data_IF_961544667096
#
_entry.id   IF_961544667096
#
_cell.length_a   1.000
_cell.length_b   1.000
_cell.length_c   1.000
_cell.angle_alpha   90.00
_cell.angle_beta   90.00
_cell.angle_gamma   90.00
#
_symmetry.space_group_name_H-M   'P 1'
#
loop_
_entity.id
_entity.type
_entity.pdbx_description
1 polymer ?
#
# COMPACT_ATOMS: atom_id res chain seq x y z
N UNK A 1 16.26 -10.35 0.14
CA UNK A 1 16.01 -11.44 1.41
C UNK A 1 14.82 -10.55 1.62
N UNK A 2 13.91 -12.30 2.01
CA UNK A 2 12.84 -11.70 3.12
C UNK A 2 13.39 -11.05 4.45
N UNK A 3 12.69 -9.83 4.89
CA UNK A 3 13.27 -9.69 6.09
C UNK A 3 12.61 -10.70 7.27
N UNK A 4 12.79 -11.11 8.36
CA UNK A 4 12.42 -11.72 9.08
C UNK A 4 12.62 -11.81 10.99
N UNK A 5 13.34 -10.31 10.85
CA UNK A 5 14.06 -10.30 12.51
C UNK A 5 13.89 -8.41 12.56
N UNK A 6 13.54 -8.76 13.77
CA UNK A 6 13.55 -7.30 14.47
C UNK A 6 15.11 -6.57 14.76
N UNK A 7 15.39 -5.62 14.46
CA UNK A 7 16.48 -5.41 14.59
C UNK A 7 16.75 -3.86 15.46
N UNK A 8 17.89 -3.52 15.97
CA UNK A 8 18.29 -2.61 16.63
C UNK A 8 19.98 -2.22 17.05
N UNK A 9 20.59 -0.90 16.86
CA UNK A 9 21.90 -0.53 17.36
C UNK A 9 21.87 -0.24 18.68
N UNK A 10 22.29 -1.07 19.25
CA UNK A 10 22.83 -0.71 21.27
C UNK A 10 24.40 -1.02 21.11
N UNK A 11 24.81 -0.23 22.44
CA UNK A 11 26.18 -0.76 22.98
C UNK A 11 26.30 -2.11 23.29
N UNK A 12 27.22 -2.51 23.25
CA UNK A 12 28.03 -4.09 23.28
C UNK A 12 27.68 -4.89 24.85
N UNK A 13 27.10 -5.56 24.44
CA UNK A 13 27.18 -6.54 26.02
C UNK A 13 25.48 -6.39 26.87
N UNK A 14 24.63 -5.25 25.92
CA UNK A 14 23.80 -4.79 26.68
C UNK A 14 22.57 -6.39 26.49
N UNK A 15 21.69 -6.90 27.66
CA UNK A 15 20.56 -7.79 28.02
C UNK A 15 19.06 -7.04 27.68
N UNK A 16 19.08 -7.28 26.20
CA UNK A 16 17.76 -6.91 25.40
C UNK A 16 16.78 -8.05 25.79
N UNK A 17 15.31 -7.50 25.34
CA UNK A 17 14.13 -8.23 24.94
C UNK A 17 13.32 -7.58 24.38
N UNK A 18 12.42 -8.25 23.46
CA UNK A 18 11.41 -7.34 22.39
C UNK A 18 9.92 -7.96 23.09
N UNK A 19 9.11 -6.87 23.39
CA UNK A 19 7.94 -7.34 23.39
C UNK A 19 7.32 -7.50 22.03
N UNK A 20 5.97 -7.85 22.15
CA UNK A 20 5.74 -8.19 20.19
C UNK A 20 3.80 -8.00 20.60
N UNK A 21 3.44 -7.16 19.90
CA UNK A 21 2.12 -6.96 20.22
C UNK A 21 1.33 -6.55 18.18
N UNK A 22 0.04 -7.47 18.60
CA UNK A 22 -0.70 -7.56 17.54
C UNK A 22 -2.14 -8.70 17.42
N UNK A 23 -3.05 -8.40 16.67
CA UNK A 23 -4.45 -8.91 16.46
C UNK A 23 -4.59 -8.93 17.96
N UNK A 24 -4.78 -7.30 18.87
CA UNK A 24 -5.38 -6.94 20.24
C UNK A 24 -4.87 -7.82 21.39
N UNK A 25 -3.25 -8.86 20.97
CA UNK A 25 -2.70 -9.12 22.43
C UNK A 25 -1.32 -9.10 22.02
N UNK A 26 -0.73 -9.83 23.15
CA UNK A 26 1.22 -10.04 23.46
C UNK A 26 1.43 -11.14 23.05
N UNK A 27 2.64 -11.01 22.50
CA UNK A 27 3.34 -12.68 21.97
C UNK A 27 3.66 -13.11 23.58
N UNK A 28 3.03 -14.03 23.90
CA UNK A 28 3.75 -14.97 25.28
C UNK A 28 4.92 -15.95 24.87
N UNK A 29 5.61 -16.36 23.77
CA UNK A 29 6.22 -17.36 23.15
C UNK A 29 5.00 -18.03 22.66
N UNK A 30 4.17 -18.33 22.39
CA UNK A 30 3.28 -19.37 21.65
C UNK A 30 2.14 -19.13 21.17
N UNK A 31 1.68 -17.88 21.50
CA UNK A 31 0.28 -17.36 20.80
C UNK A 31 -0.06 -15.53 21.50
N UNK A 32 -0.83 -15.51 20.39
CA UNK A 32 -0.79 -13.55 20.82
C UNK A 32 -2.22 -14.03 22.28
N UNK A 33 -2.06 -13.07 23.28
CA UNK A 33 -2.93 -13.40 24.39
C UNK A 33 -3.31 -11.75 24.60
N UNK A 34 -4.44 -12.04 25.75
CA UNK A 34 -4.09 -10.68 26.57
C UNK A 34 -3.45 -10.30 27.46
N UNK A 35 -3.38 -9.04 27.49
CA UNK A 35 -1.99 -8.24 28.50
C UNK A 35 -2.16 -8.06 29.95
N UNK A 36 -1.67 -8.88 30.50
CA UNK A 36 -1.98 -8.74 32.15
C UNK A 36 -0.23 -8.68 32.72
N UNK A 37 -0.43 -7.28 33.58
CA UNK A 37 1.06 -6.74 34.18
C UNK A 37 1.33 -8.01 35.02
N UNK A 38 0.86 -8.97 35.74
CA UNK A 38 1.94 -9.91 36.20
C UNK A 38 2.73 -10.53 35.48
N UNK A 39 2.14 -11.18 34.16
CA UNK A 39 2.51 -11.58 33.51
C UNK A 39 3.72 -11.15 31.82
N UNK A 40 4.32 -9.96 32.47
CA UNK A 40 5.25 -9.32 32.14
C UNK A 40 6.57 -10.48 31.17
N UNK A 41 6.54 -11.21 32.08
CA UNK A 41 8.42 -11.70 31.80
C UNK A 41 7.72 -12.73 30.88
N UNK A 42 6.47 -13.26 30.72
CA UNK A 42 6.41 -14.55 29.93
C UNK A 42 6.27 -13.60 28.48
N UNK A 43 6.40 -12.43 28.14
CA UNK A 43 5.71 -11.84 26.54
C UNK A 43 7.19 -11.62 26.08
N UNK A 44 8.65 -11.98 27.03
CA UNK A 44 9.77 -11.53 26.35
C UNK A 44 10.03 -12.30 25.51
N UNK A 45 10.75 -12.05 24.48
CA UNK A 45 11.23 -12.15 23.13
C UNK A 45 12.74 -12.28 23.03
N UNK A 46 13.55 -13.04 23.16
CA UNK A 46 15.06 -12.74 23.51
C UNK A 46 15.31 -11.76 22.31
N UNK A 47 16.40 -10.71 22.64
CA UNK A 47 17.38 -10.07 21.50
C UNK A 47 18.63 -10.28 21.67
N UNK A 48 19.75 -10.93 20.46
CA UNK A 48 20.49 -11.13 20.96
C UNK A 48 21.60 -10.52 19.96
N UNK A 49 22.89 -10.19 20.24
CA UNK A 49 24.06 -9.10 19.56
C UNK A 49 24.79 -10.29 18.83
N UNK A 50 24.12 -9.72 17.76
CA UNK A 50 24.41 -10.57 16.64
C UNK A 50 25.13 -9.88 15.19
N UNK A 51 26.34 -10.04 15.30
CA UNK A 51 27.63 -11.20 16.17
C UNK A 51 27.78 -10.51 17.41
N UNK A 52 28.20 -11.02 18.12
CA UNK A 52 28.95 -10.91 19.80
C UNK A 52 29.84 -9.61 19.54
N UNK A 53 29.62 -8.01 19.91
CA UNK A 53 30.24 -7.46 19.97
C UNK A 53 30.41 -6.20 18.90
N UNK A 54 29.10 -6.63 18.04
CA UNK A 54 29.12 -5.54 16.94
C UNK A 54 28.44 -4.75 16.83
N UNK A 55 27.21 -4.40 18.04
CA UNK A 55 26.75 -3.58 18.49
C UNK A 55 25.24 -3.40 17.90
N UNK A 56 25.15 -4.82 16.82
CA UNK A 56 23.67 -5.35 16.38
C UNK A 56 23.01 -6.37 17.33
N UNK A 57 21.98 -5.99 16.87
CA UNK A 57 21.34 -6.69 17.95
C UNK A 57 19.92 -7.18 17.10
N UNK A 58 19.77 -8.49 17.63
CA UNK A 58 18.48 -8.83 16.37
C UNK A 58 17.73 -9.99 17.02
N UNK A 59 16.52 -9.99 17.05
CA UNK A 59 15.35 -11.01 17.52
C UNK A 59 14.49 -11.68 16.39
N UNK A 60 14.20 -12.77 16.37
CA UNK A 60 14.05 -13.38 15.27
C UNK A 60 12.12 -13.01 15.36
N UNK A 61 11.52 -12.73 14.89
CA UNK A 61 10.05 -12.39 14.86
C UNK A 61 9.05 -13.89 14.66
N UNK A 62 8.40 -13.76 15.12
CA UNK A 62 7.44 -15.30 15.69
C UNK A 62 6.75 -15.75 14.59
N UNK A 63 7.36 -17.03 13.80
CA UNK A 63 7.06 -17.67 12.70
C UNK A 63 5.21 -17.79 13.06
N UNK A 64 5.06 -18.30 14.27
CA UNK A 64 3.43 -18.86 14.33
C UNK A 64 3.08 -17.41 14.49
N UNK A 65 3.39 -16.26 14.08
CA UNK A 65 2.68 -15.20 13.79
C UNK A 65 1.49 -15.04 12.93
N UNK A 66 0.23 -14.72 13.29
CA UNK A 66 -0.77 -14.90 11.86
C UNK A 66 -0.07 -13.74 10.68
N UNK A 67 -0.85 -13.58 9.63
CA UNK A 67 -0.77 -12.73 8.56
C UNK A 67 -1.23 -11.36 9.27
N UNK A 68 -0.12 -9.94 9.47
CA UNK A 68 -0.82 -9.06 10.04
C UNK A 68 -0.27 -7.85 10.39
N UNK A 69 -0.61 -6.85 10.66
CA UNK A 69 0.23 -5.50 11.39
C UNK A 69 0.47 -5.98 12.77
N UNK A 70 2.29 -5.52 13.27
CA UNK A 70 2.40 -5.73 14.86
C UNK A 70 3.78 -4.87 15.03
N UNK A 71 3.33 -4.80 16.06
CA UNK A 71 4.31 -3.45 16.33
C UNK A 71 5.00 -4.06 17.69
N UNK A 72 6.05 -3.58 18.08
CA UNK A 72 7.11 -4.11 19.45
C UNK A 72 7.75 -2.97 20.00
N UNK A 73 8.18 -3.19 21.13
CA UNK A 73 8.72 -2.33 21.76
C UNK A 73 9.83 -3.07 22.44
N UNK A 74 11.10 -2.29 22.72
CA UNK A 74 12.50 -3.30 23.19
C UNK A 74 12.74 -2.83 24.55
N UNK A 75 13.17 -3.34 25.32
CA UNK A 75 13.48 -3.20 26.63
C UNK A 75 15.02 -3.82 26.89
N UNK A 76 15.39 -2.77 27.43
CA UNK A 76 16.79 -2.97 28.49
C UNK A 76 16.64 -3.84 29.83
N UNK A 77 16.86 -4.75 30.05
CA UNK A 77 16.88 -5.87 30.95
C UNK A 77 17.46 -5.46 32.29
N UNK A 78 17.32 -4.87 33.46
CA UNK A 78 18.15 -4.80 34.10
C UNK A 78 18.27 -5.40 35.41
N UNK A 79 17.94 -7.03 35.57
CA UNK A 79 18.21 -8.27 36.39
C UNK A 79 18.31 -9.34 35.29
N UNK A 80 17.84 -10.45 36.30
CA UNK A 80 17.80 -11.87 35.47
C UNK A 80 16.58 -11.94 34.69
N UNK A 81 15.61 -11.73 35.32
CA UNK A 81 14.29 -11.93 34.66
C UNK A 81 13.76 -10.37 33.83
N UNK A 82 12.96 -10.45 32.64
CA UNK A 82 12.06 -9.23 32.46
C UNK A 82 10.86 -8.89 33.27
N UNK A 83 11.34 -7.44 33.65
CA UNK A 83 10.30 -7.07 34.66
C UNK A 83 9.42 -5.70 33.83
N UNK A 84 8.54 -5.30 34.38
CA UNK A 84 8.15 -4.14 34.36
C UNK A 84 8.38 -2.47 34.27
N UNK A 85 9.31 -2.73 35.10
CA UNK A 85 10.32 -1.65 35.47
C UNK A 85 11.39 -1.46 34.56
N UNK A 86 11.44 -2.54 33.73
CA UNK A 86 12.52 -2.20 32.38
C UNK A 86 12.60 -1.36 31.71
N UNK A 87 13.79 -0.53 31.35
CA UNK A 87 13.58 0.55 30.05
C UNK A 87 13.41 0.41 28.91
N UNK A 88 12.50 1.21 27.91
CA UNK A 88 12.19 0.96 26.79
C UNK A 88 13.42 1.87 26.05
N UNK A 89 13.97 1.11 24.85
CA UNK A 89 15.02 1.64 24.70
C UNK A 89 14.89 1.42 22.62
N UNK A 90 13.68 1.02 22.53
CA UNK A 90 13.59 1.20 21.44
C UNK A 90 12.25 0.82 21.03
N UNK A 91 11.48 1.02 19.58
CA UNK A 91 9.82 0.55 19.32
C UNK A 91 9.92 0.56 17.91
N UNK A 92 8.78 -0.05 17.05
CA UNK A 92 8.98 -0.89 15.57
C UNK A 92 7.66 -1.01 15.53
N UNK A 93 7.32 -0.88 14.06
CA UNK A 93 6.36 -1.03 13.83
C UNK A 93 6.04 -2.36 11.96
N UNK A 94 5.91 -2.95 12.15
CA UNK A 94 5.49 -3.60 10.73
C UNK A 94 4.50 -4.37 10.44
N UNK A 95 3.82 -4.53 9.04
CA UNK A 95 3.32 -5.84 8.39
C UNK A 95 4.46 -7.12 8.01
N UNK A 96 3.46 -8.10 8.56
CA UNK A 96 4.20 -9.58 8.81
C UNK A 96 2.64 -10.54 7.57
N UNK A 97 3.19 -11.13 6.80
CA UNK A 97 2.54 -11.33 5.80
C UNK A 97 2.68 -13.16 6.03
N UNK A 98 2.85 -13.13 6.83
CA UNK A 98 2.72 -14.60 7.32
C UNK A 98 4.08 -15.48 7.71
N UNK A 99 5.17 -15.11 6.93
CA UNK A 99 6.71 -15.50 6.39
C UNK A 99 7.62 -14.67 6.18
N UNK A 100 7.36 -12.99 6.29
CA UNK A 100 8.64 -11.73 6.05
C UNK A 100 7.78 -10.64 6.62
N UNK A 101 8.56 -9.55 6.41
CA UNK A 101 8.07 -8.46 6.94
C UNK A 101 8.62 -7.50 5.37
N UNK A 102 7.51 -6.75 4.42
CA UNK A 102 7.85 -6.33 3.81
C UNK A 102 6.65 -6.42 2.67
N UNK A 103 5.99 -7.61 3.13
CA UNK A 103 4.38 -7.12 2.25
C UNK A 103 3.81 -5.30 2.59
N UNK A 104 3.27 -5.23 1.83
CA UNK A 104 1.97 -4.74 1.47
C UNK A 104 1.36 -4.17 2.87
N UNK A 105 1.67 -3.31 3.82
CA UNK A 105 1.10 -3.31 4.72
C UNK A 105 -0.70 -3.22 4.56
N UNK A 106 -1.55 -4.09 4.88
CA UNK A 106 -2.93 -3.70 4.82
C UNK A 106 -2.93 -2.56 5.36
N UNK A 107 -2.63 -1.43 4.84
CA UNK A 107 -3.95 -0.64 4.79
C UNK A 107 -5.00 -1.46 4.93
N UNK A 108 -6.13 -1.40 6.32
CA UNK A 108 -7.32 -1.71 6.33
C UNK A 108 -7.98 -2.00 5.34
N UNK A 109 -8.49 -2.55 4.62
CA UNK A 109 -9.50 -2.75 3.56
C UNK A 109 -10.90 -2.25 4.70
N UNK A 110 -10.87 -0.83 4.01
CA UNK A 110 -11.64 0.21 5.22
C UNK A 110 -10.95 1.33 5.63
N UNK A 111 -10.87 2.36 4.24
CA UNK A 111 -11.07 3.32 3.87
C UNK A 111 -12.51 3.18 2.79
N UNK A 112 -13.03 3.64 3.20
CA UNK A 112 -14.28 3.46 2.47
C UNK A 112 -14.10 4.94 1.71
N UNK A 113 -14.83 5.23 1.05
CA UNK A 113 -15.18 6.78 0.51
C UNK A 113 -15.27 7.55 1.28
N UNK A 114 -15.98 7.28 2.30
CA UNK A 114 -16.48 8.40 3.24
C UNK A 114 -15.26 9.17 4.21
N UNK A 115 -14.26 8.06 4.44
CA UNK A 115 -13.14 8.30 5.34
C UNK A 115 -12.25 9.65 4.64
N UNK A 116 -12.42 9.69 2.73
CA UNK A 116 -11.61 10.96 2.64
C UNK A 116 -11.69 11.86 2.94
N UNK A 117 -10.87 12.78 3.32
CA UNK A 117 -11.38 14.45 3.81
C UNK A 117 -11.70 14.86 2.67
N UNK A 118 -13.05 15.71 2.00
CA UNK A 118 -13.51 15.93 1.54
C UNK A 118 -12.62 17.37 1.00
N UNK A 119 -12.20 18.27 0.08
CA UNK A 119 -12.34 17.17 -1.33
C UNK A 119 -11.04 16.04 -1.14
N UNK A 120 -11.10 15.07 -1.90
CA UNK A 120 -10.20 13.96 -1.74
C UNK A 120 -8.74 14.33 -2.82
N UNK A 121 -7.81 13.84 -2.28
CA UNK A 121 -7.17 14.06 -3.49
C UNK A 121 -7.00 13.41 -4.97
N UNK A 122 -6.99 13.92 -6.15
CA UNK A 122 -6.81 13.84 -7.32
C UNK A 122 -6.86 12.43 -7.58
N UNK A 123 -7.82 11.93 -8.40
CA UNK A 123 -7.71 10.38 -9.10
C UNK A 123 -8.89 9.43 -8.24
N UNK A 124 -9.62 10.10 -7.11
CA UNK A 124 -10.53 9.26 -6.68
C UNK A 124 -11.95 10.23 -6.20
N UNK A 125 -12.73 10.19 -6.52
CA UNK A 125 -13.77 11.66 -6.39
C UNK A 125 -14.81 10.87 -5.90
N UNK A 126 -15.54 11.47 -4.83
CA UNK A 126 -17.42 10.72 -5.25
C UNK A 126 -17.99 11.14 -6.71
N UNK A 127 -18.66 9.96 -6.77
CA UNK A 127 -19.28 10.11 -7.47
C UNK A 127 -20.45 11.35 -7.48
N UNK A 128 -19.98 12.34 -8.90
CA UNK A 128 -20.68 13.36 -8.88
C UNK A 128 -22.31 13.02 -8.69
N UNK A 129 -23.36 13.56 -8.43
CA UNK A 129 -24.41 13.27 -9.14
C UNK A 129 -24.27 13.82 -10.73
N UNK A 130 -24.72 13.09 -11.42
CA UNK A 130 -24.36 13.45 -12.80
C UNK A 130 -23.29 12.77 -13.74
N UNK A 131 -22.21 12.04 -13.17
CA UNK A 131 -21.06 11.57 -13.94
C UNK A 131 -21.55 10.76 -14.95
N UNK A 132 -20.93 10.29 -15.85
CA UNK A 132 -21.04 9.80 -17.40
C UNK A 132 -19.93 8.32 -17.33
N UNK A 133 -20.53 6.71 -16.89
CA UNK A 133 -19.62 6.07 -17.15
C UNK A 133 -19.43 6.23 -18.26
N UNK A 134 -18.04 6.14 -18.50
CA UNK A 134 -16.92 6.05 -19.87
C UNK A 134 -16.32 4.70 -20.41
N UNK A 135 -16.52 3.93 -21.16
CA UNK A 135 -15.81 3.02 -21.82
C UNK A 135 -15.05 2.93 -22.83
N UNK A 136 -14.73 1.79 -23.53
CA UNK A 136 -14.06 1.66 -25.06
C UNK A 136 -15.26 1.71 -25.95
N UNK A 137 -16.64 1.56 -25.39
CA UNK A 137 -17.99 1.66 -26.37
C UNK A 137 -18.63 2.75 -26.34
N UNK A 138 -17.90 3.65 -25.73
CA UNK A 138 -18.27 5.44 -25.57
C UNK A 138 -17.94 6.58 -26.55
N UNK A 139 -19.14 7.40 -27.26
CA UNK A 139 -20.58 7.09 -27.43
C UNK A 139 -20.89 6.18 -28.10
N UNK A 140 -20.57 5.05 -28.99
CA UNK A 140 -20.46 4.23 -29.48
C UNK A 140 -19.75 2.93 -29.83
N UNK A 141 -19.82 1.95 -29.79
CA UNK A 141 -19.24 0.41 -29.99
C UNK A 141 -17.99 0.49 -31.02
N UNK A 142 -17.07 0.55 -29.72
CA UNK A 142 -15.31 0.24 -30.34
C UNK A 142 -14.66 2.05 -30.44
N UNK A 143 -15.48 3.21 -29.71
CA UNK A 143 -14.81 4.27 -30.19
C UNK A 143 -13.95 4.78 -29.81
N UNK A 144 -13.24 3.83 -28.68
CA UNK A 144 -12.65 4.34 -27.74
C UNK A 144 -11.30 2.85 -28.04
N UNK A 145 -11.84 2.05 -28.14
CA UNK A 145 -10.67 0.72 -28.16
C UNK A 145 -9.59 0.95 -28.61
N UNK A 146 -8.18 0.76 -28.24
CA UNK A 146 -7.00 1.00 -28.70
C UNK A 146 -6.75 -0.36 -29.77
N UNK A 147 -6.54 0.17 -30.81
CA UNK A 147 -6.42 -1.30 -32.05
C UNK A 147 -5.71 -0.59 -33.14
N UNK A 148 -4.93 -1.87 -34.01
CA UNK A 148 -4.45 -1.17 -34.86
C UNK A 148 -5.31 -1.14 -35.99
N UNK A 149 -4.65 -0.94 -37.57
CA UNK A 149 -5.72 -0.43 -38.80
C UNK A 149 -6.09 -1.93 -38.69
N UNK A 150 -5.53 -3.18 -39.01
CA UNK A 150 -5.43 -4.07 -38.78
C UNK A 150 -6.79 -4.68 -37.49
N UNK A 151 -7.61 -3.88 -36.83
CA UNK A 151 -8.18 -4.29 -35.51
C UNK A 151 -7.68 -5.16 -34.49
N UNK A 152 -6.19 -5.67 -34.67
CA UNK A 152 -6.04 -5.85 -33.72
C UNK A 152 -5.50 -5.01 -32.19
N UNK A 153 -6.15 -5.42 -31.32
CA UNK A 153 -6.07 -4.94 -29.75
C UNK A 153 -4.40 -4.95 -29.28
N UNK A 154 -3.96 -3.08 -28.58
CA UNK A 154 -2.58 -2.74 -28.19
C UNK A 154 -3.35 -2.67 -27.04
N UNK A 155 -2.75 -3.86 -26.02
CA UNK A 155 -2.47 -3.94 -24.96
C UNK A 155 -1.32 -3.09 -24.02
N UNK A 156 -1.89 -3.38 -22.75
CA UNK A 156 -0.81 -2.43 -21.88
C UNK A 156 -0.49 -1.22 -22.05
N UNK A 157 -2.04 -0.01 -23.01
CA UNK A 157 -1.66 1.26 -22.91
C UNK A 157 -2.09 1.97 -22.04
N UNK A 158 -1.43 3.01 -21.64
CA UNK A 158 -2.05 4.14 -20.31
C UNK A 158 -3.18 4.95 -21.08
N UNK A 159 -4.22 4.77 -20.68
CA UNK A 159 -5.42 5.96 -20.87
C UNK A 159 -5.68 6.65 -20.30
N UNK A 160 -5.64 7.72 -20.56
CA UNK A 160 -6.26 9.09 -19.28
C UNK A 160 -7.27 10.22 -20.44
N UNK A 161 -7.63 10.92 -19.37
CA UNK A 161 -8.72 11.81 -19.64
C UNK A 161 -8.30 13.22 -18.78
N UNK A 162 -8.44 13.71 -19.49
CA UNK A 162 -8.61 15.27 -19.24
C UNK A 162 -9.09 16.43 -19.93
N UNK A 163 -9.62 17.36 -18.83
CA UNK A 163 -10.84 18.61 -19.50
C UNK A 163 -9.64 18.97 -21.03
N UNK A 164 -11.14 19.06 -21.94
CA UNK A 164 -10.14 19.83 -23.40
C UNK A 164 -9.70 21.32 -22.91
N UNK A 165 -10.22 22.20 -22.16
CA UNK A 165 -9.47 23.25 -21.79
C UNK A 165 -7.90 23.20 -21.23
N UNK A 166 -8.02 22.63 -20.25
CA UNK A 166 -6.85 21.80 -19.28
C UNK A 166 -5.77 21.73 -20.38
N UNK A 167 -5.83 20.43 -21.30
CA UNK A 167 -4.84 20.21 -22.12
C UNK A 167 -4.58 20.98 -22.93
N UNK A 168 -5.94 21.96 -23.73
CA UNK A 168 -5.28 22.73 -24.49
C UNK A 168 -4.41 23.56 -24.17
N UNK A 169 -4.51 24.13 -22.97
CA UNK A 169 -3.46 25.26 -22.25
C UNK A 169 -1.88 24.81 -21.90
N UNK A 170 -2.03 23.21 -21.42
CA UNK A 170 -0.74 22.89 -20.86
C UNK A 170 -0.99 21.27 -21.02
N UNK A 171 -0.58 20.62 -21.61
CA UNK A 171 -0.95 18.64 -21.67
C UNK A 171 -0.05 18.56 -20.41
N UNK A 172 1.24 19.21 -19.97
CA UNK A 172 2.38 18.51 -19.41
C UNK A 172 1.69 19.02 -17.83
N UNK A 173 0.94 19.64 -17.38
CA UNK A 173 0.17 20.16 -16.08
C UNK A 173 -1.01 20.03 -16.62
N UNK A 174 -1.96 19.54 -17.79
CA UNK A 174 -3.33 18.58 -17.59
C UNK A 174 -3.82 18.24 -16.08
N UNK A 175 -4.57 18.00 -15.64
CA UNK A 175 -4.73 16.98 -14.13
C UNK A 175 -5.69 16.10 -14.62
N UNK A 176 -5.42 14.98 -14.60
CA UNK A 176 -5.80 13.75 -15.07
C UNK A 176 -7.29 13.17 -14.53
N UNK A 177 -8.73 13.38 -15.09
CA UNK A 177 -9.98 13.36 -14.89
C UNK A 177 -9.91 11.64 -14.69
N UNK A 178 -9.63 11.35 -15.55
CA UNK A 178 -9.83 9.43 -15.56
C UNK A 178 -8.66 8.86 -16.00
N UNK A 179 -8.11 7.66 -15.70
CA UNK A 179 -6.98 6.85 -16.19
C UNK A 179 -7.43 5.28 -15.95
N UNK A 180 -7.29 4.67 -16.79
CA UNK A 180 -7.30 3.06 -17.11
C UNK A 180 -6.10 2.43 -18.22
N UNK A 181 -6.12 0.84 -18.24
CA UNK A 181 -5.11 0.57 -19.36
C UNK A 181 -5.93 -0.19 -20.22
N UNK A 182 -5.63 -0.59 -21.21
CA UNK A 182 -5.98 -1.78 -22.13
C UNK A 182 -5.49 -3.00 -22.48
N UNK A 183 -6.46 -3.64 -21.89
CA UNK A 183 -6.05 -5.41 -22.44
C UNK A 183 -5.48 -5.21 -23.82
N UNK A 184 -5.25 -6.61 -23.78
CA UNK A 184 -4.16 -7.07 -25.47
C UNK A 184 -5.56 -7.28 -26.64
N UNK A 185 -7.01 -7.14 -25.80
CA UNK A 185 -8.20 -7.09 -26.70
C UNK A 185 -8.08 -5.33 -27.71
N UNK A 186 -7.61 -4.38 -26.44
CA UNK A 186 -7.34 -3.42 -27.14
C UNK A 186 -9.17 -2.29 -26.31
N UNK A 187 -9.72 -3.53 -25.65
CA UNK A 187 -10.41 -2.94 -24.84
C UNK A 187 -9.71 -2.01 -23.14
N UNK A 188 -10.58 -1.71 -22.56
CA UNK A 188 -10.49 -1.00 -21.48
C UNK A 188 -10.38 -1.97 -19.87
N UNK A 189 -9.50 -2.25 -19.24
CA UNK A 189 -9.04 -2.66 -18.23
C UNK A 189 -10.34 -2.51 -17.31
N UNK A 190 -10.37 -0.96 -16.61
CA UNK A 190 -11.65 -0.56 -16.19
C UNK A 190 -12.53 0.56 -16.58
N UNK A 191 -13.76 0.82 -16.14
CA UNK A 191 -14.98 1.86 -17.34
C UNK A 191 -13.82 3.08 -16.13
N UNK A 192 -13.58 4.43 -16.74
CA UNK A 192 -13.89 5.39 -15.88
C UNK A 192 -15.23 6.78 -15.48
N UNK A 193 -15.08 6.99 -15.04
CA UNK A 193 -16.59 8.17 -14.60
C UNK A 193 -16.07 9.62 -15.35
N UNK A 194 -16.83 10.27 -15.94
CA UNK A 194 -16.76 11.60 -15.98
C UNK A 194 -17.17 12.49 -15.85
N UNK A 195 -17.56 13.59 -15.34
CA UNK A 195 -18.50 14.22 -15.32
C UNK A 195 -18.97 14.71 -16.61
N UNK A 196 -19.80 15.63 -17.06
CA UNK A 196 -20.07 15.82 -18.50
C UNK A 196 -19.81 17.60 -19.37
N UNK A 197 -18.59 17.18 -20.03
CA UNK A 197 -18.14 18.19 -20.32
C UNK A 197 -16.87 17.72 -21.73
N UNK A 198 -16.56 18.18 -21.75
CA UNK A 198 -15.39 18.53 -23.34
C UNK A 198 -13.92 17.99 -22.59
N UNK A 199 -13.77 16.46 -23.27
CA UNK A 199 -12.18 15.92 -22.76
C UNK A 199 -11.48 15.22 -23.94
N UNK A 200 -9.94 15.72 -23.58
CA UNK A 200 -9.20 15.11 -24.30
C UNK A 200 -8.80 13.24 -23.82
N UNK A 201 -8.63 12.14 -24.41
CA UNK A 201 -8.53 11.20 -24.51
C UNK A 201 -7.15 10.43 -24.62
N UNK A 202 -6.03 10.32 -23.76
CA UNK A 202 -4.93 10.30 -24.92
C UNK A 202 -4.70 8.27 -24.12
N UNK A 203 -4.20 7.52 -25.75
CA UNK A 203 -3.87 6.33 -25.19
C UNK A 203 -2.14 6.28 -25.30
N UNK A 204 -1.29 5.46 -24.94
CA UNK A 204 0.44 5.88 -24.85
C UNK A 204 0.68 4.29 -24.72
N UNK A 205 1.10 3.78 -25.50
CA UNK A 205 1.63 2.37 -25.22
C UNK A 205 3.61 2.40 -25.55
N UNK A 206 3.83 1.61 -25.25
CA UNK A 206 5.80 1.32 -25.31
C UNK A 206 5.99 1.20 -26.91
N UNK A 207 6.29 1.41 -28.17
CA UNK A 207 6.84 1.40 -29.17
C UNK A 207 5.17 1.93 -30.05
N UNK A 208 4.58 2.96 -29.72
CA UNK A 208 3.35 3.58 -30.29
C UNK A 208 3.28 5.13 -30.26
N UNK A 209 2.71 5.73 -30.73
CA UNK A 209 3.04 7.18 -30.83
C UNK A 209 1.52 7.76 -29.93
N UNK A 210 1.82 8.83 -29.29
CA UNK A 210 0.54 9.74 -28.38
C UNK A 210 -0.36 9.08 -29.63
N UNK A 211 -1.86 8.79 -28.82
CA UNK A 211 -2.80 8.84 -29.55
C UNK A 211 -3.51 10.24 -28.92
N UNK A 212 -4.43 10.86 -29.10
CA UNK A 212 -5.05 11.74 -28.18
C UNK A 212 -6.15 12.12 -29.39
N UNK A 213 -7.84 11.86 -28.54
CA UNK A 213 -9.22 11.71 -29.04
C UNK A 213 -9.84 12.59 -28.49
N UNK A 214 -10.59 13.50 -28.84
CA UNK A 214 -11.62 14.44 -28.95
C UNK A 214 -12.82 13.97 -28.40
N UNK A 215 -13.33 14.08 -26.83
CA UNK A 215 -14.60 13.18 -26.20
C UNK A 215 -15.46 14.15 -25.86
N UNK A 216 -16.87 14.50 -26.20
CA UNK A 216 -17.60 15.01 -25.60
C UNK A 216 -18.10 14.02 -24.38
N UNK A 217 -19.01 14.22 -23.03
CA UNK A 217 -19.60 13.41 -22.56
C UNK A 217 -20.53 14.30 -22.20
N UNK A 218 -21.98 13.57 -22.47
CA UNK A 218 -22.96 13.68 -21.91
C UNK A 218 -23.69 13.20 -21.49
#
# INVERSE_FOLDING_TARGET
MSDTTLRLRYPTGANLYAQIEGGGGVWNGTAYVAFVNADWATYATLVTETPAGSGRYVCQFPTASPPGNYSWSIYLRAGGSAALGDVAIGQGDGYWDGTTFGGTSKVTDGITVADLPSPAPNGYGPIGTGSVTVNQDYPTAGNLSYQTVGGQGIGGALVRAYLASEYASNPNAATIRGQTLTLDTGAWANNIDLDPEDYKITFKADGYELLVIDLSVS
#
